data_IF_038087272814
#
_entry.id   IF_038087272814
#
_cell.length_a   1.000
_cell.length_b   1.000
_cell.length_c   1.000
_cell.angle_alpha   90.00
_cell.angle_beta   90.00
_cell.angle_gamma   90.00
#
_symmetry.space_group_name_H-M   'P 1'
#
loop_
_entity.id
_entity.type
_entity.pdbx_description
1 polymer ?
#
# COMPACT_ATOMS: atom_id res chain seq x y z
N UNK A 1 -13.58 20.02 -6.86
CA UNK A 1 -12.41 18.39 -6.79
C UNK A 1 -12.37 17.49 -7.82
N UNK A 2 -11.75 17.75 -8.45
CA UNK A 2 -12.06 16.43 -10.06
C UNK A 2 -10.97 15.30 -9.34
N UNK A 3 -12.36 14.41 -8.97
CA UNK A 3 -11.67 12.99 -7.99
C UNK A 3 -10.86 12.08 -9.75
N UNK A 4 -9.81 12.52 -9.64
CA UNK A 4 -9.46 11.70 -11.58
C UNK A 4 -9.79 10.10 -10.92
N UNK A 5 -10.85 9.69 -11.40
CA UNK A 5 -10.76 8.24 -11.26
C UNK A 5 -10.43 7.25 -11.94
N UNK A 6 -9.05 6.68 -11.50
CA UNK A 6 -8.41 5.36 -11.94
C UNK A 6 -8.95 4.71 -13.00
N UNK A 7 -9.17 5.03 -14.05
CA UNK A 7 -10.03 3.84 -14.76
C UNK A 7 -9.08 2.60 -14.70
N UNK A 8 -9.80 1.56 -14.26
CA UNK A 8 -9.25 -0.05 -14.09
C UNK A 8 -9.80 -0.66 -15.85
N UNK A 9 -9.95 -0.48 -16.62
CA UNK A 9 -10.65 -0.82 -17.79
C UNK A 9 -9.06 -1.51 -18.69
N UNK A 10 -8.93 -2.19 -19.22
CA UNK A 10 -7.32 -2.86 -19.69
C UNK A 10 -6.27 -3.40 -18.83
N UNK A 11 -6.72 -2.89 -17.70
CA UNK A 11 -5.62 -3.24 -16.36
C UNK A 11 -5.61 -4.87 -15.58
N UNK A 12 -4.81 -5.51 -15.20
CA UNK A 12 -4.75 -6.56 -14.37
C UNK A 12 -4.72 -6.42 -12.98
N UNK A 13 -4.71 -7.32 -12.10
CA UNK A 13 -4.91 -7.17 -11.12
C UNK A 13 -3.45 -8.73 -10.28
N UNK A 14 -2.83 -8.44 -9.81
CA UNK A 14 -2.09 -9.96 -9.09
C UNK A 14 -2.54 -9.95 -7.59
N UNK A 15 -3.36 -10.57 -7.55
CA UNK A 15 -3.55 -10.84 -5.97
C UNK A 15 -2.53 -11.83 -5.36
N UNK A 16 -1.62 -12.61 -5.52
CA UNK A 16 0.10 -12.65 -4.93
C UNK A 16 0.46 -11.45 -4.63
N UNK A 17 0.61 -10.30 -5.09
CA UNK A 17 1.85 -9.32 -5.25
C UNK A 17 0.67 -7.85 -4.71
N UNK A 18 0.05 -7.93 -4.81
CA UNK A 18 -1.27 -7.43 -4.75
C UNK A 18 -1.08 -5.83 -5.33
N UNK A 19 -0.96 -5.87 -6.70
CA UNK A 19 -0.74 -5.11 -7.41
C UNK A 19 -1.21 -5.05 -8.76
N UNK A 20 -1.46 -3.88 -9.11
CA UNK A 20 -2.00 -3.17 -10.36
C UNK A 20 -0.77 -3.30 -11.61
N UNK A 21 -1.03 -3.59 -12.86
CA UNK A 21 -0.38 -4.05 -13.87
C UNK A 21 -1.00 -3.54 -15.35
N UNK A 22 -0.11 -3.53 -16.41
CA UNK A 22 -0.75 -3.21 -17.61
C UNK A 22 -0.83 -4.56 -18.52
N UNK A 23 -0.09 -5.85 -17.75
CA UNK A 23 0.06 -6.89 -18.68
C UNK A 23 -0.96 -8.01 -17.83
N UNK A 24 -0.74 -9.30 -18.29
CA UNK A 24 -1.96 -10.13 -18.18
C UNK A 24 -0.79 -11.39 -17.14
N UNK A 25 0.37 -11.28 -17.11
CA UNK A 25 1.46 -11.82 -15.94
C UNK A 25 1.98 -11.01 -15.04
N UNK A 26 1.89 -10.58 -13.74
CA UNK A 26 2.86 -10.35 -13.21
C UNK A 26 3.92 -10.48 -13.29
N UNK A 27 4.59 -9.43 -13.54
CA UNK A 27 6.36 -9.13 -13.46
C UNK A 27 7.13 -9.50 -12.36
N UNK A 28 6.71 -9.55 -11.01
CA UNK A 28 7.49 -10.26 -10.16
C UNK A 28 7.51 -11.47 -9.89
N UNK A 29 6.03 -12.10 -9.69
CA UNK A 29 5.69 -13.26 -9.25
C UNK A 29 5.32 -14.22 -10.81
N UNK A 30 5.36 -13.52 -11.97
CA UNK A 30 4.84 -14.56 -13.13
C UNK A 30 4.12 -15.32 -13.05
N UNK A 31 2.64 -14.95 -12.27
CA UNK A 31 1.67 -15.29 -12.04
C UNK A 31 0.01 -14.43 -12.73
N UNK A 32 -0.40 -15.60 -13.49
CA UNK A 32 -1.24 -14.71 -14.41
C UNK A 32 -2.18 -13.46 -13.37
N UNK A 33 -2.49 -12.73 -13.75
CA UNK A 33 -3.65 -11.64 -13.15
C UNK A 33 -4.69 -12.14 -13.61
N UNK A 34 -6.16 -11.25 -12.57
CA UNK A 34 -7.47 -11.10 -13.02
C UNK A 34 -7.81 -10.07 -13.71
N UNK A 35 -8.33 -9.48 -14.46
CA UNK A 35 -9.20 -8.07 -14.59
C UNK A 35 -9.21 -7.13 -13.33
N UNK A 36 -8.47 -5.94 -13.21
CA UNK A 36 -8.57 -4.94 -12.35
C UNK A 36 -10.14 -4.54 -11.59
N UNK A 37 -10.10 -4.76 -10.60
CA UNK A 37 -11.80 -4.36 -10.00
C UNK A 37 -11.45 -2.52 -8.99
N UNK A 38 -11.94 -2.20 -9.38
CA UNK A 38 -11.49 -0.34 -8.31
C UNK A 38 -11.74 -0.91 -6.95
N UNK A 39 -11.83 -1.33 -6.19
CA UNK A 39 -12.15 -1.99 -5.28
C UNK A 39 -10.82 -3.06 -4.77
N UNK A 40 -10.17 -3.06 -5.66
CA UNK A 40 -9.11 -4.40 -5.35
C UNK A 40 -7.81 -3.59 -4.60
N UNK A 41 -7.13 -4.32 -3.16
CA UNK A 41 -6.42 -4.03 -2.81
C UNK A 41 -5.25 -4.10 -3.72
N UNK A 42 -4.46 -2.70 -3.60
CA UNK A 42 -3.24 -2.32 -4.06
C UNK A 42 -2.23 -1.96 -3.49
N UNK A 43 -0.85 -2.49 -3.42
CA UNK A 43 -0.27 -2.57 -2.29
C UNK A 43 0.51 -0.62 -2.88
N UNK A 44 0.66 -0.15 -2.01
CA UNK A 44 1.53 0.93 -1.83
C UNK A 44 2.68 1.12 -1.59
N UNK A 45 2.67 0.36 -0.60
CA UNK A 45 4.38 0.84 0.19
C UNK A 45 4.18 -0.34 1.39
N UNK A 46 5.78 -0.15 1.95
CA UNK A 46 5.94 -0.43 3.76
C UNK A 46 6.40 0.82 4.57
N UNK A 47 5.54 0.42 5.67
CA UNK A 47 5.71 1.57 6.63
C UNK A 47 6.44 1.12 8.01
N UNK A 48 7.25 1.74 8.48
CA UNK A 48 8.00 1.30 9.22
C UNK A 48 7.01 1.76 10.60
N UNK A 49 6.57 0.92 11.64
CA UNK A 49 5.74 0.75 13.22
C UNK A 49 5.89 2.34 13.51
N UNK A 50 7.57 2.97 13.96
CA UNK A 50 7.20 4.21 13.87
C UNK A 50 6.39 5.25 13.46
N UNK A 51 6.07 5.09 12.15
CA UNK A 51 4.90 6.00 11.56
C UNK A 51 3.81 5.81 11.18
N UNK A 52 3.91 4.69 11.96
CA UNK A 52 2.15 4.60 12.01
C UNK A 52 1.52 5.16 12.61
N UNK A 53 1.39 6.04 13.47
CA UNK A 53 0.46 6.83 14.45
C UNK A 53 0.11 8.17 13.29
N UNK A 54 1.58 8.22 12.39
CA UNK A 54 1.62 9.51 11.37
C UNK A 54 0.69 9.28 10.61
N UNK A 55 0.65 7.98 9.51
CA UNK A 55 -0.30 7.19 8.84
C UNK A 55 -1.49 7.47 9.09
N UNK A 56 -1.76 6.90 10.29
CA UNK A 56 -3.42 6.92 10.82
C UNK A 56 -4.13 8.41 10.56
N UNK A 57 -3.12 9.47 10.69
CA UNK A 57 -3.46 11.12 10.89
C UNK A 57 -3.63 10.92 9.59
N UNK A 58 -2.92 10.86 8.76
CA UNK A 58 -2.72 11.11 7.38
C UNK A 58 -3.73 10.96 6.71
N UNK A 59 -4.51 9.42 6.90
CA UNK A 59 -5.14 8.65 6.09
C UNK A 59 -6.89 8.79 6.75
N UNK A 60 -6.65 9.50 7.71
CA UNK A 60 -7.97 9.47 8.61
C UNK A 60 -8.27 11.02 8.34
N UNK A 61 -7.59 12.06 7.93
CA UNK A 61 -7.77 13.77 7.36
C UNK A 61 -8.02 13.85 5.76
N UNK A 62 -8.04 12.44 5.27
CA UNK A 62 -8.31 12.26 3.82
C UNK A 62 -9.31 11.27 3.66
N UNK A 63 -10.06 10.30 4.92
CA UNK A 63 -11.01 9.46 4.73
C UNK A 63 -10.59 8.34 3.52
N UNK A 64 -9.33 8.43 3.59
CA UNK A 64 -8.49 7.18 2.55
C UNK A 64 -9.10 5.54 3.57
N UNK A 65 -9.61 4.42 2.86
CA UNK A 65 -9.46 2.63 3.39
C UNK A 65 -8.43 2.29 2.97
N UNK A 66 -7.81 1.56 4.21
CA UNK A 66 -6.83 1.37 4.05
C UNK A 66 -6.35 -0.11 4.98
N UNK A 67 -5.96 -1.12 4.45
CA UNK A 67 -5.14 -2.44 5.08
C UNK A 67 -4.05 -2.26 5.46
N UNK A 68 -3.84 -2.13 6.33
CA UNK A 68 -2.02 -2.77 7.09
C UNK A 68 -1.87 -4.31 7.87
N UNK A 69 -1.15 -4.84 6.78
CA UNK A 69 -1.05 -5.88 7.56
C UNK A 69 0.68 -5.82 8.12
N UNK A 70 1.15 -6.53 9.20
CA UNK A 70 2.29 -6.46 10.16
C UNK A 70 3.36 -7.32 9.39
N UNK A 71 4.53 -7.06 9.10
CA UNK A 71 5.54 -8.18 8.32
C UNK A 71 6.36 -8.25 9.90
N UNK A 72 6.20 -9.45 10.44
CA UNK A 72 7.38 -9.85 10.76
C UNK A 72 8.48 -10.55 10.57
N UNK A 73 10.25 -9.69 10.50
CA UNK A 73 10.72 -10.31 9.67
C UNK A 73 11.28 -11.73 10.39
N UNK A 74 11.14 -12.55 9.58
CA UNK A 74 11.88 -13.47 9.57
C UNK A 74 12.47 -14.46 10.48
N UNK A 75 13.61 -13.53 11.43
CA UNK A 75 14.75 -14.17 11.86
C UNK A 75 14.73 -13.32 13.07
N UNK A 76 14.01 -12.56 14.04
CA UNK A 76 13.73 -12.02 15.26
C UNK A 76 13.43 -12.51 16.28
N UNK A 77 14.10 -13.20 17.65
CA UNK A 77 13.53 -13.23 18.23
C UNK A 77 12.58 -12.22 18.79
N UNK A 78 11.93 -12.61 19.37
CA UNK A 78 10.40 -11.47 20.28
C UNK A 78 11.00 -10.58 21.00
N UNK A 79 12.19 -10.70 21.58
CA UNK A 79 13.07 -9.67 22.65
C UNK A 79 13.32 -8.82 22.16
N UNK A 80 13.89 -8.14 21.43
CA UNK A 80 13.58 -6.91 20.27
C UNK A 80 12.49 -6.18 19.80
N UNK A 81 12.08 -5.75 20.69
CA UNK A 81 10.39 -5.59 20.34
C UNK A 81 10.14 -4.38 19.36
N UNK A 82 9.63 -3.85 19.11
CA UNK A 82 8.43 -2.97 18.18
C UNK A 82 9.89 -2.05 17.00
N UNK A 83 10.77 -1.93 17.25
CA UNK A 83 11.72 -1.26 16.23
C UNK A 83 12.10 -1.84 14.81
N UNK A 84 11.49 -2.92 14.42
CA UNK A 84 11.39 -3.65 13.45
C UNK A 84 10.26 -3.96 13.05
N UNK A 85 9.43 -3.60 13.41
CA UNK A 85 7.53 -3.74 12.72
C UNK A 85 7.57 -3.32 11.70
N UNK A 86 7.41 -3.70 10.28
CA UNK A 86 6.63 -2.52 9.40
C UNK A 86 5.43 -3.38 8.55
N UNK A 87 4.87 -2.35 8.27
CA UNK A 87 3.31 -2.99 7.51
C UNK A 87 3.35 -2.32 6.49
N UNK A 88 3.23 -3.74 5.82
CA UNK A 88 2.55 -3.60 4.49
C UNK A 88 1.07 -2.83 4.09
N UNK A 89 1.23 -1.46 3.29
CA UNK A 89 0.22 -0.70 3.57
C UNK A 89 -0.70 -1.35 1.71
N UNK A 90 -2.14 -1.60 2.20
CA UNK A 90 -3.29 -1.90 0.93
C UNK A 90 -3.99 -0.63 1.01
N UNK A 91 -5.11 -0.02 -0.11
CA UNK A 91 -5.55 0.49 -0.39
C UNK A 91 -6.50 0.35 -1.93
N UNK A 92 -7.53 0.36 -1.84
CA UNK A 92 -8.79 0.15 -2.74
C UNK A 92 -7.92 1.13 -4.33
N UNK A 93 -7.83 0.19 -5.67
CA UNK A 93 -7.35 1.02 -6.92
C UNK A 93 -7.28 2.35 -7.57
N UNK A 94 -9.00 2.94 -6.90
CA UNK A 94 -9.47 4.04 -7.32
C UNK A 94 -8.75 5.06 -6.25
N UNK A 95 -8.57 5.00 -5.04
CA UNK A 95 -8.15 5.72 -4.40
C UNK A 95 -6.09 5.49 -4.20
N UNK A 96 -6.18 4.86 -4.89
CA UNK A 96 -4.67 4.20 -4.92
C UNK A 96 -3.12 5.40 -5.10
N UNK A 97 -3.86 6.07 -6.32
CA UNK A 97 -2.57 7.38 -6.45
C UNK A 97 -3.11 8.60 -5.19
N UNK A 98 -4.04 9.09 -4.99
CA UNK A 98 -4.22 9.72 -3.29
C UNK A 98 -3.93 9.03 -2.27
N UNK A 99 -3.94 7.99 -2.14
CA UNK A 99 -3.02 6.93 -1.22
C UNK A 99 -1.81 7.23 -0.85
N UNK A 100 -1.28 7.30 -1.99
CA UNK A 100 0.42 6.95 -2.07
C UNK A 100 0.77 8.26 -2.48
N UNK A 101 0.33 9.44 -2.39
CA UNK A 101 0.65 10.75 -2.02
C UNK A 101 0.50 11.32 -0.66
N UNK A 102 -0.68 10.94 -0.27
CA UNK A 102 -0.23 10.83 1.58
C UNK A 102 0.80 10.03 2.38
N UNK A 103 0.45 8.78 1.47
CA UNK A 103 2.37 7.96 1.96
C UNK A 103 3.01 8.21 2.30
N UNK A 104 3.69 8.89 0.92
CA UNK A 104 4.98 9.83 0.45
C UNK A 104 5.38 10.82 1.69
N UNK A 105 3.99 11.46 1.90
CA UNK A 105 4.14 12.89 2.49
C UNK A 105 4.70 12.55 4.08
N UNK A 106 3.77 11.29 4.47
CA UNK A 106 4.16 11.14 5.92
C UNK A 106 6.30 10.69 6.03
N UNK A 107 6.29 10.06 4.97
CA UNK A 107 7.83 10.00 5.19
C UNK A 107 8.78 11.21 5.14
N UNK A 108 8.32 12.06 4.33
CA UNK A 108 8.53 13.55 3.35
C UNK A 108 8.69 14.47 5.36
N UNK A 109 8.04 14.21 5.77
CA UNK A 109 7.44 14.82 6.92
C UNK A 109 8.11 14.32 8.21
N UNK A 110 8.37 12.85 8.17
CA UNK A 110 9.02 12.23 9.76
C UNK A 110 10.29 11.76 9.00
N UNK A 111 11.25 11.81 8.14
CA UNK A 111 12.18 11.15 8.14
C UNK A 111 13.04 12.74 7.85
N UNK A 112 13.91 13.28 8.84
CA UNK A 112 14.88 14.56 8.79
C UNK A 112 16.07 13.61 8.33
N UNK A 113 16.96 14.65 7.29
CA UNK A 113 17.37 14.01 7.04
C UNK A 113 19.29 14.01 7.80
#
# INVERSE_FOLDING_TARGET
MDIMELDPAGKYYCATCRSAMDEEFCPECHKKGTPLDAQDPVYIGDLPGRLRNALQIAFSATEIPFNAYSTLGTGFTLSAGDIFESYKIYVPYTRSKEAKEAFLRVFEINEEP
#
